data_IF_241834688176
#
_entry.id   IF_241834688176
#
_cell.length_a   1.000
_cell.length_b   1.000
_cell.length_c   1.000
_cell.angle_alpha   90.00
_cell.angle_beta   90.00
_cell.angle_gamma   90.00
#
_symmetry.space_group_name_H-M   'P 1'
#
loop_
_entity.id
_entity.type
_entity.pdbx_description
1 polymer ?
#
# COMPACT_ATOMS: atom_id res chain seq x y z
N UNK A 1 -2.29 31.80 -15.86
CA UNK A 1 -2.46 30.34 -15.54
C UNK A 1 -1.34 30.12 -14.86
N UNK A 2 -0.90 28.85 -14.06
CA UNK A 2 0.37 28.18 -13.64
C UNK A 2 -0.02 27.05 -14.31
N UNK A 3 0.99 26.78 -15.18
CA UNK A 3 1.68 25.38 -15.84
C UNK A 3 1.13 24.34 -15.15
N UNK A 4 0.02 23.45 -15.24
CA UNK A 4 0.03 22.44 -14.04
C UNK A 4 1.50 21.23 -14.73
N UNK A 5 2.44 21.23 -13.47
CA UNK A 5 4.08 20.69 -14.09
C UNK A 5 3.54 18.88 -14.00
N UNK A 6 4.17 18.65 -15.47
CA UNK A 6 4.20 17.18 -15.50
C UNK A 6 5.28 15.98 -14.91
N UNK A 7 4.94 15.34 -14.74
CA UNK A 7 5.86 14.62 -13.80
C UNK A 7 6.10 12.95 -14.87
N UNK A 8 7.30 12.93 -15.39
CA UNK A 8 7.35 11.44 -16.53
C UNK A 8 8.83 10.59 -15.88
N UNK A 9 8.58 9.36 -16.48
CA UNK A 9 9.48 8.09 -16.08
C UNK A 9 8.95 7.75 -14.81
N UNK A 10 7.66 8.34 -14.56
CA UNK A 10 7.13 7.48 -13.27
C UNK A 10 6.30 5.67 -13.70
N UNK A 11 7.17 4.92 -12.63
CA UNK A 11 6.63 3.61 -12.95
C UNK A 11 5.90 2.93 -12.11
N UNK A 12 5.68 3.72 -11.02
CA UNK A 12 4.91 3.54 -9.57
C UNK A 12 4.05 4.42 -9.62
N UNK A 13 2.60 3.57 -8.61
CA UNK A 13 1.70 4.19 -8.49
C UNK A 13 1.59 4.80 -7.11
N UNK A 14 0.87 5.25 -6.12
CA UNK A 14 0.68 5.68 -5.27
C UNK A 14 1.06 4.97 -3.53
N UNK A 15 1.01 3.65 -3.99
CA UNK A 15 1.22 2.86 -3.14
C UNK A 15 2.97 2.43 -2.63
N UNK A 16 3.69 2.92 -3.96
CA UNK A 16 5.20 3.24 -3.17
C UNK A 16 4.85 4.10 -2.17
N UNK A 17 4.07 5.28 -1.61
CA UNK A 17 4.51 5.90 -0.68
C UNK A 17 4.55 4.92 0.85
N UNK A 18 4.02 3.31 0.54
CA UNK A 18 3.76 2.82 2.12
C UNK A 18 5.19 1.84 1.77
N UNK A 19 6.25 2.12 0.19
CA UNK A 19 7.80 1.48 0.49
C UNK A 19 8.66 2.71 0.72
N UNK A 20 9.43 2.44 2.32
CA UNK A 20 10.45 3.76 2.30
C UNK A 20 11.74 3.15 1.99
N UNK A 21 12.01 2.40 0.63
CA UNK A 21 13.40 2.35 0.27
C UNK A 21 13.90 3.11 -0.92
N UNK A 22 14.73 4.24 -0.69
CA UNK A 22 14.88 5.68 -1.52
C UNK A 22 15.38 4.87 -2.85
N UNK A 23 16.59 4.10 -2.59
CA UNK A 23 16.71 3.80 -4.42
C UNK A 23 15.49 3.00 -4.83
N UNK A 24 14.71 2.28 -4.67
CA UNK A 24 13.43 2.08 -5.30
C UNK A 24 12.11 3.53 -5.70
N UNK A 25 12.52 4.34 -5.08
CA UNK A 25 12.18 5.76 -5.09
C UNK A 25 12.54 6.10 -6.33
N UNK A 26 13.78 6.73 -6.12
CA UNK A 26 14.39 7.44 -7.18
C UNK A 26 14.16 6.14 -8.76
N UNK A 27 14.31 4.95 -8.72
CA UNK A 27 14.08 3.90 -9.73
C UNK A 27 12.69 4.43 -10.42
N UNK A 28 11.82 4.30 -9.35
CA UNK A 28 10.06 4.39 -10.19
C UNK A 28 9.55 5.68 -10.35
N UNK A 29 9.64 6.16 -9.46
CA UNK A 29 9.08 7.76 -9.55
C UNK A 29 9.66 8.68 -10.64
N UNK A 30 11.07 8.95 -10.88
CA UNK A 30 11.63 9.68 -12.01
C UNK A 30 10.96 10.81 -11.45
N UNK A 31 10.53 11.45 -13.03
CA UNK A 31 10.60 13.65 -12.38
C UNK A 31 9.53 13.75 -10.97
N UNK A 32 8.59 12.31 -10.69
CA UNK A 32 8.12 12.80 -9.40
C UNK A 32 8.89 12.60 -8.16
N UNK A 33 9.86 11.80 -7.55
CA UNK A 33 10.75 11.87 -6.77
C UNK A 33 11.19 13.27 -6.79
N UNK A 34 12.00 13.96 -7.00
CA UNK A 34 12.53 15.85 -7.45
C UNK A 34 10.94 16.37 -6.85
N UNK A 35 9.87 16.20 -7.48
CA UNK A 35 8.86 17.01 -6.94
C UNK A 35 8.27 16.82 -5.55
N UNK A 36 8.18 15.63 -5.29
CA UNK A 36 7.73 14.90 -3.82
C UNK A 36 9.19 15.92 -2.96
N UNK A 37 9.96 15.80 -3.55
CA UNK A 37 11.33 16.33 -2.27
C UNK A 37 11.03 17.57 -2.15
N UNK A 38 10.89 18.55 -3.29
CA UNK A 38 10.64 20.42 -3.16
C UNK A 38 9.36 20.19 -2.48
N UNK A 39 7.93 19.57 -2.55
CA UNK A 39 6.83 19.85 -2.20
C UNK A 39 7.28 19.91 -0.37
N UNK A 40 7.56 18.58 0.11
CA UNK A 40 7.62 18.05 1.41
C UNK A 40 9.09 19.08 2.07
N UNK A 41 9.29 19.60 1.35
CA UNK A 41 10.72 20.87 1.64
C UNK A 41 11.79 19.88 2.13
N UNK A 42 11.70 18.22 1.99
CA UNK A 42 12.71 17.57 2.26
C UNK A 42 14.19 17.24 1.98
N UNK A 43 15.18 16.50 2.19
CA UNK A 43 16.59 17.24 2.67
C UNK A 43 16.44 16.99 0.83
N UNK A 44 16.23 15.09 0.85
CA UNK A 44 16.67 13.91 -0.26
C UNK A 44 15.09 13.06 -0.62
N UNK A 45 15.68 12.16 -1.23
CA UNK A 45 14.49 10.83 -1.56
C UNK A 45 14.46 10.68 -0.19
N UNK A 46 15.29 10.14 0.29
CA UNK A 46 15.09 9.09 1.80
C UNK A 46 14.20 9.40 3.14
N UNK A 47 14.68 11.18 2.99
CA UNK A 47 13.89 11.74 3.95
C UNK A 47 12.42 12.28 3.31
N UNK A 48 12.00 12.11 1.86
CA UNK A 48 10.97 12.29 1.58
C UNK A 48 9.99 11.19 1.59
N UNK A 49 10.32 9.79 1.31
CA UNK A 49 10.02 8.16 1.98
C UNK A 49 9.53 8.57 3.07
N UNK A 50 10.50 8.28 3.94
CA UNK A 50 10.50 8.23 5.39
C UNK A 50 9.28 9.08 5.77
N UNK A 51 9.25 10.75 5.76
CA UNK A 51 8.40 11.34 5.82
C UNK A 51 7.15 10.91 5.25
N UNK A 52 6.48 10.76 4.25
CA UNK A 52 5.26 10.03 3.49
C UNK A 52 5.04 8.52 4.07
N UNK A 53 5.66 8.00 4.27
CA UNK A 53 5.83 6.81 5.44
C UNK A 53 4.97 6.51 6.60
N UNK A 54 5.40 7.77 7.36
CA UNK A 54 5.28 8.20 8.64
C UNK A 54 3.83 9.18 8.69
N UNK A 55 3.57 10.01 7.89
CA UNK A 55 2.64 10.70 7.53
C UNK A 55 1.93 10.40 6.21
N UNK A 56 1.20 9.45 6.04
CA UNK A 56 0.29 9.74 4.84
C UNK A 56 -0.51 10.78 4.18
N UNK A 57 -0.82 11.83 4.98
CA UNK A 57 -1.42 12.60 4.59
C UNK A 57 -0.74 13.92 3.32
N UNK A 58 0.78 13.55 3.78
CA UNK A 58 2.25 14.23 3.17
C UNK A 58 1.95 14.40 1.47
N UNK A 59 1.62 13.03 1.12
CA UNK A 59 1.04 12.48 -0.14
C UNK A 59 0.68 13.86 -1.04
N UNK A 60 -0.70 14.15 0.13
CA UNK A 60 -1.71 15.05 -0.97
C UNK A 60 -1.25 16.67 -1.08
N UNK A 61 0.28 17.11 -0.84
CA UNK A 61 0.99 17.97 -1.45
C UNK A 61 1.11 17.70 -2.50
N UNK A 62 0.94 16.79 -3.50
CA UNK A 62 1.03 16.55 -4.79
C UNK A 62 -0.08 17.04 -5.40
N UNK A 63 -1.22 17.32 -4.79
CA UNK A 63 -2.44 17.59 -5.20
C UNK A 63 -3.09 19.41 -5.16
N UNK A 64 -1.85 20.16 -4.85
CA UNK A 64 -2.36 21.46 -4.78
C UNK A 64 -0.84 22.39 -5.01
N UNK A 65 -1.16 22.81 -6.20
CA UNK A 65 -1.56 22.38 -7.51
C UNK A 65 -1.23 21.15 -8.14
N UNK A 66 -2.37 20.16 -9.00
CA UNK A 66 -2.39 18.84 -8.86
C UNK A 66 -0.07 18.69 -10.19
N UNK A 67 -0.10 17.89 -9.97
CA UNK A 67 0.78 17.23 -10.76
C UNK A 67 0.53 16.10 -11.58
N UNK A 68 0.60 16.08 -12.90
CA UNK A 68 0.39 15.58 -13.89
C UNK A 68 1.30 14.49 -13.91
N UNK A 69 0.72 13.57 -13.97
CA UNK A 69 1.84 11.62 -13.92
C UNK A 69 1.42 11.56 -15.76
N UNK A 70 2.46 11.52 -16.03
CA UNK A 70 2.25 10.85 -17.10
C UNK A 70 2.16 9.68 -17.42
N UNK A 71 2.14 8.34 -18.58
CA UNK A 71 2.52 7.15 -18.50
C UNK A 71 1.24 6.22 -17.65
N UNK A 72 1.77 4.53 -17.54
CA UNK A 72 0.53 4.12 -17.03
C UNK A 72 -0.04 4.06 -15.71
N UNK A 73 0.97 4.78 -15.09
CA UNK A 73 0.08 4.88 -13.64
C UNK A 73 -0.66 6.69 -13.53
N UNK A 74 -0.37 7.04 -14.57
CA UNK A 74 -0.86 8.62 -14.76
C UNK A 74 -2.57 8.84 -13.89
N UNK A 75 -3.45 7.64 -13.99
CA UNK A 75 -4.42 7.62 -13.84
C UNK A 75 -4.81 6.95 -12.09
N UNK A 76 -3.67 6.24 -11.50
CA UNK A 76 -3.90 6.10 -9.88
C UNK A 76 -3.72 7.65 -9.41
N UNK A 77 -2.35 8.40 -9.92
CA UNK A 77 -2.44 9.47 -8.97
C UNK A 77 -3.21 10.29 -9.71
N UNK A 78 -4.10 10.45 -10.66
CA UNK A 78 -5.13 11.29 -10.88
C UNK A 78 -6.37 10.97 -10.08
N UNK A 79 -6.53 9.89 -9.59
CA UNK A 79 -7.81 9.53 -8.75
C UNK A 79 -7.47 9.77 -7.40
N UNK A 80 -5.61 9.61 -7.38
CA UNK A 80 -5.41 10.02 -5.31
C UNK A 80 -5.67 11.52 -5.19
N UNK A 81 -5.70 12.46 -6.74
CA UNK A 81 -5.81 14.27 -5.88
C UNK A 81 -7.28 14.34 -6.05
N UNK A 82 -7.99 13.20 -7.19
CA UNK A 82 -9.31 13.71 -7.15
C UNK A 82 -10.26 12.81 -6.41
N UNK A 83 -10.31 12.21 -6.25
CA UNK A 83 -11.20 11.20 -4.99
C UNK A 83 -10.31 10.87 -3.58
N UNK A 84 -9.03 11.40 -3.53
CA UNK A 84 -8.10 10.31 -2.30
C UNK A 84 -8.06 9.27 -1.68
N UNK A 85 -8.18 8.62 -2.84
CA UNK A 85 -7.97 7.28 -3.01
C UNK A 85 -6.96 6.81 -3.71
N UNK A 86 -5.89 6.04 -2.68
CA UNK A 86 -4.93 5.00 -3.63
C UNK A 86 -5.84 3.60 -4.33
N UNK A 87 -4.36 3.17 -4.64
CA UNK A 87 -5.68 1.66 -4.83
C UNK A 87 -5.44 0.81 -3.36
N UNK A 88 -7.16 0.24 -3.40
CA UNK A 88 -7.51 -0.49 -2.32
C UNK A 88 -7.29 -1.55 -2.53
N UNK A 89 -6.96 -2.71 -3.48
CA UNK A 89 -6.51 -3.85 -3.33
C UNK A 89 -5.10 -4.64 -3.10
N UNK A 90 -4.76 -5.47 -2.68
CA UNK A 90 -3.67 -6.53 -2.75
C UNK A 90 -2.95 -5.69 -3.31
N UNK A 91 -2.81 -5.40 -4.70
CA UNK A 91 -1.73 -4.52 -5.68
C UNK A 91 -0.68 -5.66 -6.23
N UNK A 92 -0.42 -6.77 -4.88
CA UNK A 92 0.39 -7.68 -5.60
C UNK A 92 -0.51 -9.12 -6.10
N UNK A 93 0.64 -9.63 -7.24
CA UNK A 93 0.01 -11.26 -7.74
C UNK A 93 0.72 -12.25 -6.84
N UNK A 94 0.22 -12.71 -6.31
CA UNK A 94 0.93 -13.82 -5.84
C UNK A 94 0.49 -15.19 -6.93
N UNK A 95 1.72 -16.28 -7.13
CA UNK A 95 1.50 -17.12 -7.27
C UNK A 95 0.49 -18.07 -6.98
N UNK A 96 -0.15 -18.72 -7.88
CA UNK A 96 -1.14 -19.87 -8.07
C UNK A 96 -0.92 -21.17 -7.18
N UNK A 97 -1.13 -21.15 -6.10
CA UNK A 97 -1.23 -23.03 -5.46
C UNK A 97 -2.70 -23.34 -4.65
N UNK A 98 -2.62 -24.67 -4.66
CA UNK A 98 -4.14 -25.32 -4.12
C UNK A 98 -3.41 -25.14 -2.88
N UNK A 99 -4.20 -25.23 -1.75
CA UNK A 99 -4.56 -24.40 -0.43
C UNK A 99 -5.71 -25.11 0.52
N UNK A 100 -6.07 -26.03 0.64
CA UNK A 100 -7.43 -26.57 1.68
C UNK A 100 -7.19 -25.71 3.27
N UNK A 101 -7.14 -24.52 3.01
CA UNK A 101 -7.17 -24.02 4.45
C UNK A 101 -7.92 -22.70 4.29
N UNK A 102 -8.49 -22.21 5.69
CA UNK A 102 -9.45 -21.15 5.90
C UNK A 102 -9.16 -20.28 6.86
N UNK A 103 -8.96 -19.19 6.66
CA UNK A 103 -8.05 -18.15 7.69
C UNK A 103 -9.41 -17.10 8.14
N UNK A 104 -10.21 -17.27 9.38
CA UNK A 104 -11.07 -16.38 9.65
C UNK A 104 -11.26 -14.46 9.99
N UNK A 105 -10.80 -14.49 8.67
CA UNK A 105 -10.33 -12.94 8.49
C UNK A 105 -11.22 -12.74 7.13
N UNK A 106 -12.01 -11.34 7.30
CA UNK A 106 -12.59 -10.34 6.29
C UNK A 106 -11.76 -9.48 6.12
N UNK A 107 -10.68 -9.47 5.56
CA UNK A 107 -9.69 -8.30 5.00
C UNK A 107 -9.52 -8.76 3.70
N UNK A 108 -9.86 -7.25 2.95
CA UNK A 108 -10.10 -7.36 1.54
C UNK A 108 -9.66 -6.26 0.74
N UNK A 109 -8.90 -5.65 1.33
CA UNK A 109 -7.90 -4.05 1.45
C UNK A 109 -6.55 -4.55 1.60
N UNK A 110 -5.60 -4.04 0.96
CA UNK A 110 -4.46 -4.09 0.62
C UNK A 110 -3.81 -2.62 1.62
N UNK A 111 -2.50 -3.03 2.03
CA UNK A 111 -2.19 -1.82 2.80
C UNK A 111 -1.97 -0.33 2.67
N UNK A 112 -2.04 -0.64 1.02
CA UNK A 112 -1.83 0.48 0.24
C UNK A 112 -3.10 1.31 0.39
N UNK A 113 -4.39 1.06 1.31
CA UNK A 113 -5.64 1.95 1.08
C UNK A 113 -5.12 2.99 2.34
N UNK A 114 -4.19 2.46 3.28
CA UNK A 114 -4.02 3.51 4.19
C UNK A 114 -3.16 4.89 3.95
N UNK A 115 -2.81 4.93 2.09
CA UNK A 115 -2.31 5.96 1.93
C UNK A 115 -3.87 7.18 1.51
N UNK A 116 -4.82 6.47 1.83
CA UNK A 116 -5.97 7.36 0.92
C UNK A 116 -6.41 8.70 2.10
N UNK A 117 -7.14 9.53 1.46
CA UNK A 117 -8.01 10.45 2.39
C UNK A 117 -8.84 9.87 3.43
N UNK A 118 -9.09 10.14 4.61
CA UNK A 118 -10.18 9.80 5.80
C UNK A 118 -11.31 10.05 5.01
N UNK A 119 -11.64 10.19 3.86
CA UNK A 119 -13.16 10.67 3.88
C UNK A 119 -14.35 9.50 4.24
N UNK A 120 -15.58 10.20 3.90
CA UNK A 120 -16.38 9.48 4.01
C UNK A 120 -16.55 8.23 3.32
N UNK A 121 -16.27 8.10 2.35
CA UNK A 121 -16.23 7.48 1.05
C UNK A 121 -15.20 6.37 1.66
N UNK A 122 -14.24 6.84 1.77
CA UNK A 122 -12.88 5.67 2.42
C UNK A 122 -13.35 4.94 3.55
N UNK A 123 -13.88 5.56 4.32
CA UNK A 123 -14.32 5.05 5.23
C UNK A 123 -15.58 3.82 5.30
N UNK A 124 -16.26 4.13 4.12
CA UNK A 124 -17.54 3.11 3.90
C UNK A 124 -16.64 2.35 3.17
N UNK A 125 -15.60 2.23 2.27
CA UNK A 125 -15.27 1.23 1.85
C UNK A 125 -14.20 0.44 2.52
N UNK A 126 -14.00 0.89 3.71
CA UNK A 126 -12.93 0.34 4.59
C UNK A 126 -13.96 -0.26 5.45
N UNK A 127 -14.99 0.10 5.88
CA UNK A 127 -16.35 -1.01 6.74
C UNK A 127 -16.91 -1.86 5.86
N UNK A 128 -17.16 -2.40 4.82
CA UNK A 128 -17.52 -2.72 3.68
C UNK A 128 -16.41 -4.06 3.31
N UNK A 129 -14.94 -3.29 2.78
CA UNK A 129 -13.81 -4.81 2.80
C UNK A 129 -13.02 -4.90 3.47
N UNK A 130 -12.66 -4.47 4.63
CA UNK A 130 -12.05 -4.99 5.84
C UNK A 130 -12.73 -4.68 7.15
N UNK A 131 -14.05 -5.18 7.41
CA UNK A 131 -14.51 -5.39 8.48
C UNK A 131 -13.67 -5.73 9.93
N UNK A 132 -12.95 -6.45 9.63
CA UNK A 132 -12.33 -6.99 10.89
C UNK A 132 -11.22 -5.82 11.21
N UNK A 133 -10.34 -5.19 10.55
CA UNK A 133 -9.60 -4.18 10.21
C UNK A 133 -10.10 -2.62 10.43
N UNK A 134 -11.16 -2.43 10.42
CA UNK A 134 -11.95 -1.14 10.36
C UNK A 134 -12.14 -0.44 11.76
N UNK A 135 -11.84 -1.25 12.53
CA UNK A 135 -11.76 -0.44 14.22
C UNK A 135 -10.74 -0.18 14.37
N UNK A 136 -9.50 -0.81 14.06
CA UNK A 136 -8.57 -0.55 14.44
C UNK A 136 -8.05 0.95 13.26
N UNK A 137 -8.91 0.93 12.26
CA UNK A 137 -8.33 2.09 11.21
C UNK A 137 -9.02 3.29 11.88
N UNK A 138 -10.49 3.22 12.32
CA UNK A 138 -11.48 4.67 12.86
C UNK A 138 -10.51 4.91 13.90
N UNK A 139 -10.25 4.31 14.41
CA UNK A 139 -9.17 4.79 16.09
C UNK A 139 -7.82 5.33 15.82
N UNK A 140 -7.02 4.78 14.62
CA UNK A 140 -6.00 5.28 14.00
C UNK A 140 -5.72 6.69 13.56
N UNK A 141 -4.97 7.33 14.58
CA UNK A 141 -4.61 8.99 14.31
C UNK A 141 -3.97 9.60 13.00
N UNK A 142 -4.24 8.71 11.48
CA UNK A 142 -3.44 8.94 10.72
C UNK A 142 -1.52 8.66 10.64
N UNK A 143 -1.06 8.68 11.85
CA UNK A 143 0.53 8.88 11.95
C UNK A 143 0.90 7.36 12.18
N UNK A 144 2.25 7.03 11.82
CA UNK A 144 3.09 6.12 12.14
C UNK A 144 2.30 4.94 11.81
N UNK A 145 1.60 4.84 10.46
CA UNK A 145 0.54 3.62 9.76
C UNK A 145 1.33 2.09 10.05
N UNK A 146 2.53 1.92 10.08
CA UNK A 146 3.18 0.73 10.61
C UNK A 146 3.48 0.24 12.09
N UNK A 147 4.06 1.32 12.48
CA UNK A 147 4.23 1.23 13.98
C UNK A 147 2.64 0.23 14.42
N UNK A 148 1.96 1.66 14.51
CA UNK A 148 0.43 1.55 14.51
C UNK A 148 -0.50 -0.24 14.03
N UNK A 149 -0.39 -0.72 12.81
CA UNK A 149 -1.03 -1.49 12.52
C UNK A 149 0.03 -2.94 12.74
N UNK A 150 1.39 -2.67 12.95
CA UNK A 150 1.76 -4.02 13.66
C UNK A 150 1.12 -4.41 14.92
N UNK A 151 1.07 -3.28 15.66
CA UNK A 151 0.47 -3.91 17.07
C UNK A 151 -0.56 -4.08 17.18
N UNK A 152 -1.68 -3.92 16.31
CA UNK A 152 -2.70 -4.10 16.14
C UNK A 152 -3.79 -5.11 15.24
N UNK A 153 -2.36 -5.59 14.47
CA UNK A 153 -2.68 -6.45 13.16
C UNK A 153 -3.24 -7.96 13.81
N UNK A 154 -4.37 -8.28 13.20
CA UNK A 154 -5.21 -9.43 13.70
C UNK A 154 -3.50 -11.28 14.14
N UNK A 155 -3.10 -11.10 15.42
CA UNK A 155 -2.17 -12.57 15.24
C UNK A 155 -2.25 -13.67 14.61
N UNK A 156 -3.49 -14.35 14.16
CA UNK A 156 -3.65 -15.31 13.45
C UNK A 156 -3.49 -14.81 11.74
N UNK A 157 -3.25 -14.24 11.24
CA UNK A 157 -3.09 -13.77 10.40
C UNK A 157 -1.36 -14.13 10.16
N UNK A 158 -0.44 -13.49 11.06
CA UNK A 158 0.64 -14.22 11.14
C UNK A 158 1.10 -15.94 11.39
N UNK A 159 0.28 -16.62 12.42
CA UNK A 159 0.28 -17.92 12.72
C UNK A 159 -0.14 -18.26 11.72
N UNK A 160 -1.19 -18.07 10.65
CA UNK A 160 -1.17 -18.74 9.48
C UNK A 160 -0.19 -19.09 8.49
N UNK A 161 0.31 -17.46 8.28
CA UNK A 161 1.82 -16.90 7.78
C UNK A 161 2.68 -17.98 7.77
N UNK A 162 2.98 -18.56 9.17
CA UNK A 162 4.57 -18.93 9.78
C UNK A 162 3.99 -20.38 9.31
N UNK A 163 2.98 -21.04 9.47
CA UNK A 163 2.60 -22.30 9.05
C UNK A 163 2.38 -22.75 7.80
N UNK A 164 1.83 -21.78 6.33
CA UNK A 164 1.74 -22.57 5.38
C UNK A 164 2.24 -21.33 4.09
N UNK A 165 3.48 -20.22 4.65
CA UNK A 165 3.99 -19.38 4.22
C UNK A 165 3.18 -18.43 3.42
N UNK A 166 3.63 -17.39 3.03
CA UNK A 166 3.00 -16.25 2.76
C UNK A 166 2.12 -16.53 0.95
N UNK A 167 3.02 -17.61 -0.29
CA UNK A 167 1.98 -17.69 -0.69
C UNK A 167 1.38 -19.06 -0.48
N UNK A 168 1.17 -19.51 0.22
CA UNK A 168 -0.41 -20.50 0.63
C UNK A 168 -1.34 -19.91 1.64
N UNK A 169 -0.74 -19.15 2.45
CA UNK A 169 -1.43 -17.88 3.05
C UNK A 169 -2.69 -17.18 1.86
N UNK A 170 -1.59 -16.49 0.90
CA UNK A 170 -2.52 -15.84 -0.27
C UNK A 170 -3.43 -16.54 -1.17
N UNK A 171 -3.30 -18.05 -0.66
CA UNK A 171 -4.20 -18.78 -1.56
C UNK A 171 -5.59 -19.70 -0.81
N UNK A 172 -5.10 -19.41 0.53
CA UNK A 172 -5.79 -19.55 1.37
C UNK A 172 -7.15 -19.01 1.42
N UNK A 173 -8.82 -19.70 1.50
CA UNK A 173 -9.47 -18.78 1.69
C UNK A 173 -10.07 -18.05 2.91
N UNK A 174 -11.07 -16.72 2.91
CA UNK A 174 -10.50 -15.93 3.85
C UNK A 174 -12.12 -15.51 4.35
N UNK A 175 -12.83 -15.52 5.52
CA UNK A 175 -13.96 -14.75 6.13
C UNK A 175 -14.79 -15.66 5.57
N UNK A 176 -16.16 -14.61 5.78
CA UNK A 176 -17.35 -15.23 4.84
C UNK A 176 -17.51 -15.50 3.76
N UNK A 177 -16.94 -14.35 3.32
CA UNK A 177 -17.25 -14.54 1.53
C UNK A 177 -15.95 -15.66 0.73
N UNK A 178 -15.34 -16.31 1.22
CA UNK A 178 -14.66 -17.44 0.80
C UNK A 178 -13.79 -16.83 -0.46
N UNK A 179 -13.03 -15.61 -0.44
CA UNK A 179 -12.21 -15.14 -0.88
C UNK A 179 -11.28 -15.47 -0.53
N UNK A 180 -9.64 -15.64 -1.74
CA UNK A 180 -8.70 -15.86 -1.45
C UNK A 180 -8.06 -14.59 -0.83
N UNK A 181 -7.13 -15.01 0.23
CA UNK A 181 -6.62 -14.33 0.90
C UNK A 181 -5.20 -13.36 0.80
N UNK A 182 -5.45 -12.64 -0.71
CA UNK A 182 -4.60 -12.15 -1.23
C UNK A 182 -4.17 -10.79 -0.28
N UNK A 183 -4.88 -9.88 0.24
CA UNK A 183 -4.89 -8.84 1.12
C UNK A 183 -4.25 -9.23 2.08
N UNK A 184 -4.81 -9.97 3.03
CA UNK A 184 -4.41 -10.60 4.19
C UNK A 184 -2.93 -10.67 3.81
N UNK A 185 -2.27 -11.92 2.74
CA UNK A 185 -1.16 -11.95 2.77
C UNK A 185 -0.06 -10.85 2.38
N UNK A 186 -0.89 -9.71 1.86
CA UNK A 186 -0.31 -8.62 1.09
C UNK A 186 0.35 -7.76 2.71
N UNK A 187 -0.72 -7.70 3.70
CA UNK A 187 -0.18 -7.11 5.19
C UNK A 187 0.44 -7.78 5.91
N UNK A 188 0.47 -9.26 5.76
CA UNK A 188 1.10 -9.39 6.82
C UNK A 188 2.93 -9.42 6.01
N UNK A 189 2.55 -9.34 4.90
CA UNK A 189 4.17 -8.96 4.05
C UNK A 189 4.72 -7.47 4.91
N UNK A 190 3.90 -6.85 4.35
CA UNK A 190 4.21 -5.31 4.55
C UNK A 190 4.44 -5.15 5.97
N UNK A 191 3.86 -5.41 7.13
CA UNK A 191 4.12 -5.38 8.29
C UNK A 191 5.33 -5.77 8.79
N UNK A 192 5.62 -7.48 8.10
CA UNK A 192 6.81 -8.41 8.24
C UNK A 192 8.02 -7.18 7.89
N UNK A 193 7.83 -6.64 6.87
CA UNK A 193 9.10 -5.77 5.99
C UNK A 193 9.13 -4.73 5.66
N UNK A 194 8.17 -4.10 6.57
CA UNK A 194 8.49 -2.52 6.14
C UNK A 194 7.98 -1.95 4.29
N UNK A 195 7.90 -3.68 4.10
CA UNK A 195 7.99 -2.77 2.23
C UNK A 195 6.77 -3.19 1.11
N UNK A 196 6.15 -2.85 0.67
CA UNK A 196 4.90 -3.01 -0.43
C UNK A 196 5.19 -3.98 -1.00
N UNK A 197 4.23 -5.08 -1.00
CA UNK A 197 4.77 -6.81 -1.82
C UNK A 197 4.90 -6.55 -3.42
N UNK A 198 3.53 -5.21 -3.36
CA UNK A 198 3.58 -5.24 -4.98
C UNK A 198 4.53 -4.31 -5.93
N UNK A 199 5.25 -3.78 -4.69
CA UNK A 199 6.46 -2.48 -5.43
C UNK A 199 8.06 -3.40 -5.62
N UNK A 200 8.04 -4.43 -4.40
CA UNK A 200 8.88 -5.59 -4.64
C UNK A 200 8.86 -6.33 -5.63
N UNK A 201 7.60 -6.90 -5.77
CA UNK A 201 7.31 -8.02 -7.09
C UNK A 201 7.56 -7.04 -8.37
N UNK A 202 7.32 -6.10 -8.81
CA UNK A 202 7.64 -4.75 -9.69
C UNK A 202 8.69 -5.08 -10.15
N UNK A 203 9.66 -4.67 -8.92
CA UNK A 203 10.84 -5.03 -9.10
C UNK A 203 11.83 -5.98 -9.07
N UNK A 204 11.49 -7.45 -9.40
CA UNK A 204 11.36 -8.59 -9.23
C UNK A 204 12.15 -9.77 -8.44
N UNK A 205 11.58 -8.91 -7.00
CA UNK A 205 11.55 -9.25 -5.58
C UNK A 205 11.00 -10.30 -5.23
N UNK A 206 9.86 -10.22 -5.35
CA UNK A 206 8.96 -11.50 -5.05
C UNK A 206 9.73 -13.26 -5.29
N UNK A 207 10.15 -13.02 -5.87
CA UNK A 207 10.30 -14.52 -6.39
C UNK A 207 10.85 -15.37 -5.47
N UNK A 208 11.76 -14.50 -4.25
CA UNK A 208 12.70 -15.43 -3.09
C UNK A 208 11.45 -15.56 -1.79
N UNK A 209 10.55 -15.20 -2.00
CA UNK A 209 10.34 -15.87 -0.47
C UNK A 209 9.09 -16.91 -0.48
N UNK A 210 10.21 -17.86 0.21
CA UNK A 210 9.53 -18.63 0.87
C UNK A 210 9.10 -20.05 0.22
N UNK A 211 9.84 -21.13 -0.31
CA UNK A 211 9.81 -22.65 -0.18
C UNK A 211 10.31 -22.60 0.83
N UNK A 212 9.53 -22.70 2.30
CA UNK A 212 9.97 -23.34 3.76
C UNK A 212 9.76 -24.50 3.00
#
# INVERSE_FOLDING_TARGET
MRYARRARGVRAGPCIAGHPVPEHWEALLGDLAREIVRRLGAKDVEDAARQIFHYPTLLYRLCDPPVVVEGRYGVEWARLCAAGEAPMGAGVRFPEVQVDARIPLDIYLGPCALWSLRSKAVAANWRKNAPDLYPAYSRWDGRYPHAYFRDVFPAVAFEAADQLGLVGLANARCGRRGRRCTAVAAWVYWIRNRRMPQIDLQLGRLLSFDLV
#
